data_IF_967499403853
#
_entry.id   IF_967499403853
#
_cell.length_a   1.000
_cell.length_b   1.000
_cell.length_c   1.000
_cell.angle_alpha   90.00
_cell.angle_beta   90.00
_cell.angle_gamma   90.00
#
_symmetry.space_group_name_H-M   'P 1'
#
loop_
_entity.id
_entity.type
_entity.pdbx_description
1 polymer ?
#
# COMPACT_ATOMS: atom_id res chain seq x y z
N UNK A 1 8.63 -6.33 37.27
CA UNK A 1 8.13 -5.26 36.52
C UNK A 1 8.22 -5.86 35.80
N UNK A 2 7.56 -6.11 34.63
CA UNK A 2 7.89 -6.07 33.02
C UNK A 2 7.59 -5.07 32.35
N UNK A 3 8.89 -4.72 31.92
CA UNK A 3 9.59 -3.56 31.15
C UNK A 3 8.37 -3.58 30.00
N UNK A 4 7.08 -2.48 30.33
CA UNK A 4 6.35 -2.55 28.77
C UNK A 4 7.45 -1.71 27.09
N UNK A 5 8.15 -2.61 26.91
CA UNK A 5 8.83 -2.40 25.13
C UNK A 5 8.13 -2.22 24.08
N UNK A 6 7.36 -1.56 23.47
CA UNK A 6 6.55 -1.71 22.47
C UNK A 6 7.26 -2.51 21.17
N UNK A 7 6.84 -3.14 20.04
CA UNK A 7 7.10 -3.63 19.05
C UNK A 7 8.23 -3.30 18.35
N UNK A 8 8.29 -1.96 18.39
CA UNK A 8 9.20 -1.51 17.21
C UNK A 8 10.39 -1.17 18.63
N UNK A 9 10.55 -1.32 19.51
CA UNK A 9 11.57 -1.03 20.58
C UNK A 9 12.14 -2.27 21.42
N UNK A 10 11.78 -3.13 20.67
CA UNK A 10 12.70 -4.55 21.35
C UNK A 10 11.09 -5.08 22.08
N UNK A 11 9.88 -5.29 22.00
CA UNK A 11 9.37 -5.69 22.46
C UNK A 11 8.16 -6.92 22.31
N UNK A 12 9.05 -7.50 21.09
CA UNK A 12 8.62 -8.90 19.85
C UNK A 12 9.40 -9.52 20.23
N UNK A 13 8.77 -10.84 20.63
CA UNK A 13 8.81 -12.21 20.98
C UNK A 13 9.80 -12.45 19.75
N UNK A 14 10.50 -13.85 19.30
CA UNK A 14 10.70 -14.47 18.27
C UNK A 14 9.46 -14.75 17.63
N UNK A 15 9.40 -15.59 16.38
CA UNK A 15 8.89 -16.24 15.83
C UNK A 15 8.88 -17.60 16.12
N UNK A 16 7.64 -18.07 16.48
CA UNK A 16 7.46 -19.67 17.33
C UNK A 16 7.76 -21.00 15.81
N UNK A 17 8.18 -20.85 15.16
CA UNK A 17 8.09 -21.84 13.60
C UNK A 17 9.41 -21.88 14.25
N UNK A 18 9.84 -23.12 13.74
CA UNK A 18 11.19 -23.84 13.71
C UNK A 18 11.97 -23.28 12.74
N UNK A 19 13.21 -22.57 13.20
CA UNK A 19 14.45 -22.27 12.74
C UNK A 19 13.96 -20.91 11.97
N UNK A 20 13.01 -20.13 12.82
CA UNK A 20 12.61 -18.65 11.96
C UNK A 20 13.61 -17.85 13.24
N UNK A 21 14.70 -16.86 12.70
CA UNK A 21 15.12 -15.60 13.02
C UNK A 21 14.13 -14.58 12.78
N UNK A 22 13.02 -14.46 12.64
CA UNK A 22 12.25 -13.37 12.26
C UNK A 22 11.33 -13.32 13.58
N UNK A 23 11.39 -11.71 13.78
CA UNK A 23 10.18 -11.14 15.06
C UNK A 23 8.79 -11.47 14.65
N UNK A 24 7.99 -12.12 16.18
CA UNK A 24 6.38 -12.25 15.43
C UNK A 24 6.13 -11.36 15.43
N UNK A 25 5.08 -10.98 14.62
CA UNK A 25 4.37 -9.79 14.53
C UNK A 25 2.71 -9.72 15.47
N UNK A 26 2.32 -11.00 15.32
CA UNK A 26 1.06 -11.50 15.81
C UNK A 26 1.06 -13.05 15.83
N UNK A 27 0.32 -13.22 16.92
CA UNK A 27 -0.05 -14.97 17.49
C UNK A 27 1.12 -15.16 17.74
N UNK A 28 2.31 -14.95 17.79
CA UNK A 28 3.80 -15.29 18.00
C UNK A 28 4.16 -15.92 16.61
N UNK A 29 3.69 -15.66 15.76
CA UNK A 29 4.60 -15.69 14.30
C UNK A 29 4.67 -14.62 13.29
N UNK A 30 5.91 -14.64 12.29
CA UNK A 30 5.94 -13.78 11.68
C UNK A 30 5.09 -13.31 10.55
N UNK A 31 5.24 -12.37 9.46
CA UNK A 31 3.97 -12.34 8.46
C UNK A 31 4.14 -13.47 7.70
N UNK A 32 5.12 -13.89 6.85
CA UNK A 32 5.40 -15.16 6.17
C UNK A 32 4.73 -16.53 6.84
N UNK A 33 4.54 -16.91 8.51
CA UNK A 33 4.36 -17.79 9.07
C UNK A 33 2.98 -17.76 9.69
N UNK A 34 1.76 -16.65 9.00
CA UNK A 34 0.79 -16.56 9.70
C UNK A 34 0.56 -15.39 10.63
N UNK A 35 1.52 -14.55 11.00
CA UNK A 35 1.75 -13.43 11.50
C UNK A 35 1.23 -12.08 11.26
N UNK A 36 0.17 -12.36 10.22
CA UNK A 36 -0.41 -11.28 9.77
C UNK A 36 -1.47 -11.05 9.68
N UNK A 37 -2.51 -10.46 9.73
CA UNK A 37 -4.17 -10.44 9.61
C UNK A 37 -3.93 -10.78 7.88
N UNK A 38 -5.46 -11.57 7.80
CA UNK A 38 -5.95 -11.62 6.26
C UNK A 38 -6.44 -11.34 5.84
N UNK A 39 -7.25 -11.49 4.87
CA UNK A 39 -8.26 -10.38 4.09
C UNK A 39 -9.22 -10.88 4.26
N UNK A 40 -10.40 -10.37 4.67
CA UNK A 40 -12.00 -10.20 5.13
C UNK A 40 -12.77 -10.79 4.03
N UNK A 41 -12.12 -11.05 2.83
CA UNK A 41 -13.03 -11.55 1.78
C UNK A 41 -12.66 -13.02 2.19
N UNK A 42 -14.64 -13.48 1.91
CA UNK A 42 -14.70 -14.80 2.15
C UNK A 42 -13.74 -15.53 0.76
N UNK A 43 -13.42 -16.81 1.16
CA UNK A 43 -11.71 -17.85 0.81
C UNK A 43 -10.86 -17.12 0.45
N UNK A 44 -10.19 -15.93 1.02
CA UNK A 44 -9.37 -15.12 0.34
C UNK A 44 -8.24 -15.27 1.38
N UNK A 45 -7.33 -16.12 1.17
CA UNK A 45 -5.97 -16.67 1.98
C UNK A 45 -4.86 -15.72 2.12
N UNK A 46 -5.47 -14.36 1.16
CA UNK A 46 -4.09 -13.50 0.81
C UNK A 46 -3.59 -12.24 2.31
N UNK A 47 -2.50 -12.09 2.73
CA UNK A 47 -2.41 -10.69 3.48
C UNK A 47 -3.41 -9.65 3.26
N UNK A 48 -3.98 -9.74 4.35
CA UNK A 48 -4.23 -7.61 4.50
C UNK A 48 -3.00 -7.01 4.46
N UNK A 49 -3.21 -5.97 3.76
CA UNK A 49 -2.28 -4.60 3.44
C UNK A 49 -2.92 -3.85 4.22
N UNK A 50 -3.87 -3.23 4.20
CA UNK A 50 -4.66 -2.74 4.91
C UNK A 50 -6.04 -2.51 5.14
N UNK A 51 -6.66 -2.06 6.73
CA UNK A 51 -8.58 -2.19 6.35
C UNK A 51 -8.83 -3.41 6.30
N UNK A 52 -8.01 -4.73 6.37
CA UNK A 52 -8.59 -6.19 6.57
C UNK A 52 -9.33 -6.52 5.12
N UNK A 53 -8.08 -6.36 3.90
CA UNK A 53 -8.34 -6.45 2.53
C UNK A 53 -7.09 -6.42 2.09
N UNK A 54 -6.74 -7.90 0.80
CA UNK A 54 -5.92 -7.69 0.61
C UNK A 54 -5.94 -6.98 -0.84
N UNK A 55 -4.48 -6.82 -1.50
CA UNK A 55 -4.62 -5.82 -2.80
C UNK A 55 -5.24 -6.29 -4.00
N UNK A 56 -6.06 -7.34 -3.66
CA UNK A 56 -7.44 -7.22 -4.79
C UNK A 56 -8.21 -7.21 -4.34
N UNK A 57 -8.40 -7.46 -2.93
CA UNK A 57 -10.12 -6.81 -3.04
C UNK A 57 -10.35 -5.38 -1.74
N UNK A 58 -9.19 -4.95 -2.17
CA UNK A 58 -9.16 -3.59 -1.71
C UNK A 58 -9.83 -2.48 -2.51
N UNK A 59 -10.51 -2.99 -3.39
CA UNK A 59 -10.79 -2.05 -4.85
C UNK A 59 -10.31 -0.79 -4.70
N UNK A 60 -9.79 -0.29 -5.91
CA UNK A 60 -9.48 0.88 -6.07
C UNK A 60 -10.62 1.97 -5.98
N UNK A 61 -10.34 2.94 -4.90
CA UNK A 61 -11.51 3.41 -4.87
C UNK A 61 -11.86 4.34 -6.40
N UNK A 62 -12.93 4.54 -6.53
CA UNK A 62 -13.65 5.15 -7.64
C UNK A 62 -13.49 6.83 -7.46
N UNK A 63 -13.84 7.24 -8.66
CA UNK A 63 -13.06 8.78 -9.02
C UNK A 63 -14.28 9.32 -8.07
N UNK A 64 -14.05 10.76 -7.01
CA UNK A 64 -14.89 11.30 -6.54
C UNK A 64 -16.09 12.04 -7.41
N UNK A 65 -15.45 11.90 -8.57
CA UNK A 65 -16.36 13.21 -9.77
C UNK A 65 -17.83 12.57 -9.53
N UNK A 66 -18.77 13.05 -9.84
CA UNK A 66 -20.33 12.38 -9.99
C UNK A 66 -20.19 11.86 -11.25
N UNK A 67 -20.60 10.77 -11.79
CA UNK A 67 -20.68 10.15 -12.96
C UNK A 67 -19.56 9.41 -13.21
N UNK A 68 -18.48 9.56 -12.60
CA UNK A 68 -17.16 8.83 -13.35
C UNK A 68 -17.05 7.70 -12.96
N UNK A 69 -16.71 6.41 -13.36
CA UNK A 69 -16.74 4.72 -12.95
C UNK A 69 -15.27 4.80 -13.22
N UNK A 70 -14.12 5.59 -13.57
CA UNK A 70 -12.87 5.54 -13.98
C UNK A 70 -12.43 5.33 -12.15
N UNK A 71 -11.36 4.43 -12.36
CA UNK A 71 -10.75 4.15 -10.43
C UNK A 71 -9.90 5.51 -10.56
N UNK A 72 -9.97 5.91 -9.03
CA UNK A 72 -8.96 6.77 -8.33
C UNK A 72 -7.28 6.75 -8.59
N UNK A 73 -6.45 7.29 -9.24
CA UNK A 73 -5.15 7.53 -8.44
C UNK A 73 -5.11 8.10 -7.74
N UNK A 74 -5.11 9.22 -7.36
CA UNK A 74 -4.60 10.04 -5.87
C UNK A 74 -5.91 10.63 -6.14
N UNK A 75 -5.80 11.54 -4.46
CA UNK A 75 -6.60 12.42 -3.85
C UNK A 75 -8.18 11.99 -4.03
N UNK A 76 -8.31 10.36 -4.40
CA UNK A 76 -9.82 10.33 -4.38
C UNK A 76 -10.01 10.94 -6.22
N UNK A 77 -9.56 11.13 -7.13
CA UNK A 77 -9.56 11.49 -8.39
C UNK A 77 -9.12 10.22 -9.72
N UNK A 78 -9.46 9.91 -10.43
CA UNK A 78 -9.11 9.42 -11.48
C UNK A 78 -8.09 10.31 -12.46
N UNK A 79 -6.87 10.03 -13.60
CA UNK A 79 -6.63 10.56 -14.11
C UNK A 79 -6.92 11.59 -14.98
N UNK A 80 -8.10 11.57 -15.55
CA UNK A 80 -8.62 12.95 -16.49
C UNK A 80 -9.23 14.26 -15.23
N UNK A 81 -9.24 13.53 -14.14
CA UNK A 81 -10.14 14.59 -13.13
C UNK A 81 -9.10 15.06 -11.79
N UNK A 82 -7.43 15.30 -12.46
CA UNK A 82 -6.52 15.72 -11.65
C UNK A 82 -5.65 14.59 -10.59
N UNK A 83 -6.01 13.30 -11.07
CA UNK A 83 -5.51 12.25 -10.07
C UNK A 83 -4.61 11.70 -10.49
N UNK A 84 -3.47 11.51 -9.24
CA UNK A 84 -1.79 11.32 -10.26
C UNK A 84 -0.93 12.70 -9.92
N UNK A 85 0.46 12.49 -10.05
CA UNK A 85 1.33 13.45 -10.07
C UNK A 85 1.49 14.69 -11.57
N UNK A 86 1.40 15.90 -10.88
CA UNK A 86 1.97 16.62 -12.39
C UNK A 86 3.19 16.54 -12.74
N UNK A 87 3.54 17.28 -14.09
CA UNK A 87 4.74 17.31 -13.91
C UNK A 87 5.45 18.56 -13.08
N UNK A 88 6.26 18.41 -12.35
CA UNK A 88 7.26 19.61 -12.13
C UNK A 88 7.87 20.34 -12.96
N UNK A 89 7.82 20.48 -14.15
CA UNK A 89 7.92 21.62 -14.82
C UNK A 89 6.80 23.12 -15.25
N UNK A 90 7.11 24.52 -14.53
CA UNK A 90 6.28 24.99 -14.57
C UNK A 90 5.35 25.38 -15.90
N UNK A 91 3.98 25.09 -15.68
CA UNK A 91 2.66 25.44 -16.47
C UNK A 91 2.81 23.67 -16.95
N UNK A 92 3.42 22.73 -16.60
CA UNK A 92 2.81 21.47 -17.33
C UNK A 92 1.73 20.81 -16.77
N UNK A 93 0.56 21.01 -17.28
CA UNK A 93 -0.43 20.15 -17.12
C UNK A 93 -0.54 18.32 -17.47
N UNK A 94 0.93 18.14 -17.69
CA UNK A 94 1.42 16.44 -17.86
C UNK A 94 1.19 15.80 -16.48
N UNK A 95 0.79 14.45 -17.03
CA UNK A 95 0.85 13.85 -15.63
C UNK A 95 2.67 13.09 -15.73
N UNK A 96 2.85 12.79 -14.47
CA UNK A 96 4.31 12.57 -14.53
C UNK A 96 4.42 11.01 -14.64
N UNK A 97 5.92 10.99 -15.62
CA UNK A 97 5.92 9.35 -16.27
C UNK A 97 7.19 8.92 -15.26
N UNK A 98 7.94 9.29 -15.38
CA UNK A 98 8.91 9.53 -14.06
C UNK A 98 10.03 10.50 -13.59
N UNK A 99 10.73 10.88 -12.77
CA UNK A 99 11.58 11.59 -11.73
C UNK A 99 10.63 12.50 -11.41
N UNK A 100 9.36 12.84 -11.51
CA UNK A 100 8.78 13.88 -11.23
C UNK A 100 8.26 14.45 -12.82
N UNK A 101 8.84 14.40 -13.73
CA UNK A 101 8.59 14.89 -15.07
C UNK A 101 7.56 13.89 -16.01
N UNK A 102 7.50 14.75 -17.42
CA UNK A 102 6.38 14.17 -18.38
C UNK A 102 7.12 13.41 -19.26
N UNK A 103 6.50 12.91 -20.22
CA UNK A 103 7.57 11.99 -21.42
C UNK A 103 8.15 13.06 -22.49
N UNK A 104 7.56 14.60 -22.00
CA UNK A 104 8.15 15.87 -22.54
C UNK A 104 9.33 16.28 -22.34
N UNK A 105 9.57 16.25 -20.73
CA UNK A 105 10.14 16.96 -19.95
C UNK A 105 11.15 16.32 -19.46
N UNK A 106 11.25 14.85 -20.30
CA UNK A 106 12.65 14.19 -19.68
C UNK A 106 12.17 13.02 -19.01
N UNK A 107 10.30 12.64 -19.01
CA UNK A 107 10.39 11.49 -17.30
C UNK A 107 10.02 9.95 -18.45
N UNK A 108 10.18 10.03 -19.92
CA UNK A 108 10.18 8.76 -20.28
C UNK A 108 11.80 7.93 -20.23
N UNK A 109 11.58 6.98 -20.32
CA UNK A 109 13.00 5.66 -20.54
C UNK A 109 13.15 5.72 -21.99
N UNK A 110 14.90 6.51 -21.62
CA UNK A 110 15.55 6.16 -22.98
C UNK A 110 15.70 4.43 -23.02
#
# INVERSE_FOLDING_TARGET
>A
LSKGLCYLHGGSKPCKADGCEMRAKSNGLYGGHGGGTRCKFEGCERHDLSKGLCYLHRGSKRCKVKGCEKRAKSNGLCCGHGGGTRCKFDGCERQVLSKGLCYLHGGSKR
#
